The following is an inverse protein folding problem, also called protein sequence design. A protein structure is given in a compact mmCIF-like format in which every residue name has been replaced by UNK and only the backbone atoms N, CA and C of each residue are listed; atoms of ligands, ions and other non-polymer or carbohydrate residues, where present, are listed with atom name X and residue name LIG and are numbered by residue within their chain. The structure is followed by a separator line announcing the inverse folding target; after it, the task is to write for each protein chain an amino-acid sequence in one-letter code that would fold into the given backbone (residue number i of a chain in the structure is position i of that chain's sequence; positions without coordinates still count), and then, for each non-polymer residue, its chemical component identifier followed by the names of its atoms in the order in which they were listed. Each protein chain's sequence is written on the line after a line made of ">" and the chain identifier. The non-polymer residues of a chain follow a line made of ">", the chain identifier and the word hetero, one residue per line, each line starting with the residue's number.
data_IF_060960079107
#
_entry.id   IF_060960079107
#
_cell.length_a   1.000
_cell.length_b   1.000
_cell.length_c   1.000
_cell.angle_alpha   90.00
_cell.angle_beta   90.00
_cell.angle_gamma   90.00
#
_symmetry.space_group_name_H-M   'P 1'
#
loop_
_entity.id
_entity.type
_entity.pdbx_description
1 polymer ?
#
# COMPACT_ATOMS: atom_id res chain seq x y z
N UNK A 1 -4.32 -12.50 -9.57
CA UNK A 1 -3.55 -11.57 -9.18
C UNK A 1 -3.74 -10.13 -9.18
N UNK A 2 -3.79 -9.72 -7.94
CA UNK A 2 -3.59 -8.45 -7.84
C UNK A 2 -2.56 -7.56 -8.78
N UNK A 3 -2.92 -6.90 -9.75
CA UNK A 3 -1.88 -5.51 -10.20
C UNK A 3 -1.94 -4.58 -9.90
N UNK A 4 -0.25 -4.28 -9.43
CA UNK A 4 0.11 -3.24 -8.61
C UNK A 4 0.41 -1.85 -9.77
N UNK A 5 -0.53 -0.74 -9.06
CA UNK A 5 -0.83 0.49 -9.63
C UNK A 5 0.56 1.01 -10.51
N UNK A 6 0.64 1.75 -11.35
CA UNK A 6 2.11 3.08 -11.43
C UNK A 6 2.12 3.61 -10.53
N UNK A 7 1.15 3.80 -9.81
CA UNK A 7 1.42 5.29 -8.29
C UNK A 7 1.97 4.51 -7.33
N UNK A 8 1.93 3.05 -7.39
CA UNK A 8 2.81 2.11 -6.22
C UNK A 8 3.74 2.15 -6.62
N UNK A 9 3.99 1.39 -7.68
CA UNK A 9 5.35 1.30 -8.20
C UNK A 9 6.45 2.59 -7.90
N UNK A 10 5.43 3.65 -8.16
CA UNK A 10 6.72 5.09 -8.90
C UNK A 10 6.92 5.43 -6.72
N UNK A 11 6.04 5.33 -5.78
CA UNK A 11 6.07 5.65 -4.49
C UNK A 11 7.49 4.45 -3.80
N UNK A 12 6.86 3.47 -4.46
CA UNK A 12 7.80 2.49 -3.85
C UNK A 12 9.58 2.75 -4.06
N UNK A 13 9.81 2.99 -5.78
CA UNK A 13 10.97 3.84 -6.07
C UNK A 13 11.46 4.78 -5.49
N UNK A 14 11.06 5.32 -5.10
CA UNK A 14 11.39 6.83 -4.49
C UNK A 14 11.65 6.63 -2.83
N UNK A 15 11.71 5.90 -2.26
CA UNK A 15 11.66 4.72 -0.87
C UNK A 15 12.44 3.49 -1.03
N UNK A 16 12.95 3.53 -2.31
CA UNK A 16 13.74 2.76 -2.53
C UNK A 16 13.92 1.03 -2.11
N UNK A 17 12.36 0.92 -3.10
CA UNK A 17 11.67 -0.78 -2.66
C UNK A 17 11.87 -1.03 -3.39
N UNK A 18 11.17 -2.26 -3.73
CA UNK A 18 11.22 -3.29 -4.58
C UNK A 18 9.78 -4.05 -4.11
N UNK A 19 8.88 -3.99 -5.45
CA UNK A 19 7.14 -4.32 -5.34
C UNK A 19 7.04 -5.65 -6.38
N UNK A 20 6.02 -6.34 -6.20
CA UNK A 20 6.08 -7.43 -6.23
C UNK A 20 4.27 -8.13 -6.01
N UNK A 21 3.83 -8.40 -7.30
CA UNK A 21 2.62 -9.45 -6.62
C UNK A 21 2.46 -10.19 -6.03
N UNK A 22 1.95 -10.07 -4.66
CA UNK A 22 1.91 -11.08 -3.80
C UNK A 22 1.99 -12.66 -3.69
N UNK A 23 2.30 -13.74 -3.01
CA UNK A 23 2.17 -14.86 -3.47
C UNK A 23 1.24 -15.23 -2.48
N UNK A 24 1.62 -14.89 -1.06
CA UNK A 24 0.52 -14.90 0.00
C UNK A 24 -0.66 -14.90 -0.48
N UNK A 25 -1.00 -15.93 0.52
CA UNK A 25 -2.57 -15.93 0.18
C UNK A 25 -3.43 -14.66 0.76
N UNK A 26 -4.29 -13.87 0.09
CA UNK A 26 -5.16 -12.51 0.56
C UNK A 26 -4.67 -11.24 0.86
N UNK A 27 -3.13 -11.83 0.25
CA UNK A 27 -2.57 -10.58 0.33
C UNK A 27 -1.88 -9.82 -1.03
N UNK A 28 -1.91 -8.49 -1.30
CA UNK A 28 -1.82 -7.68 -2.33
C UNK A 28 -0.53 -7.53 -3.25
N UNK A 29 0.72 -7.29 -2.24
CA UNK A 29 1.82 -6.77 -2.57
C UNK A 29 2.68 -7.60 -2.20
N UNK A 30 3.86 -7.81 -1.94
CA UNK A 30 5.34 -8.52 -1.43
C UNK A 30 6.37 -7.12 -1.64
N UNK A 31 6.94 -7.03 -0.52
CA UNK A 31 7.74 -5.52 -0.50
C UNK A 31 9.09 -5.98 -0.64
N UNK A 32 10.20 -5.70 -1.10
CA UNK A 32 11.19 -5.85 -0.38
C UNK A 32 12.37 -4.89 -0.44
N UNK A 33 13.32 -4.86 0.43
CA UNK A 33 14.45 -3.35 0.34
C UNK A 33 16.04 -4.57 -0.12
N UNK A 34 16.61 -4.09 -1.16
CA UNK A 34 17.62 -5.41 -1.65
C UNK A 34 16.99 -6.39 -1.60
N UNK A 35 17.49 -7.19 -1.28
CA UNK A 35 17.24 -8.70 -1.22
C UNK A 35 16.64 -9.41 0.12
N UNK A 36 16.07 -7.64 1.19
CA UNK A 36 15.55 -8.16 2.02
C UNK A 36 14.22 -8.24 1.88
N UNK A 37 13.43 -9.72 2.08
CA UNK A 37 11.50 -9.67 1.81
C UNK A 37 11.04 -8.78 3.14
N UNK A 38 10.99 -7.75 3.36
CA UNK A 38 10.10 -6.76 4.24
C UNK A 38 8.88 -7.41 4.91
N UNK A 39 8.15 -8.13 3.68
CA UNK A 39 6.69 -8.40 4.13
C UNK A 39 5.45 -8.92 2.86
N UNK A 40 4.29 -9.10 3.26
CA UNK A 40 3.24 -9.26 2.19
C UNK A 40 2.39 -8.02 2.95
N UNK A 41 1.73 -6.92 2.22
CA UNK A 41 0.68 -5.86 2.79
C UNK A 41 -0.52 -5.81 1.53
N UNK A 42 -1.45 -4.86 2.31
CA UNK A 42 -2.85 -5.42 1.78
C UNK A 42 -3.38 -6.21 1.41
N UNK A 43 -4.83 -6.12 2.16
CA UNK A 43 -5.95 -7.51 1.78
C UNK A 43 -6.44 -7.49 0.52
N UNK A 44 -6.29 -8.73 -0.44
CA UNK A 44 -7.07 -8.70 -1.59
C UNK A 44 -9.17 -8.37 -1.19
N UNK A 45 -9.16 -8.24 -2.28
CA UNK A 45 -10.99 -7.50 -1.24
C UNK A 45 -10.87 -6.57 -1.09
N UNK A 46 -10.19 -5.57 -0.63
CA UNK A 46 -10.58 -4.45 -0.12
C UNK A 46 -9.46 -3.36 -0.98
N UNK A 47 -10.36 -2.24 -1.28
CA UNK A 47 -9.95 -0.92 -2.43
C UNK A 47 -8.99 -0.46 -1.77
N UNK A 48 -7.81 0.30 -2.26
CA UNK A 48 -6.78 1.13 -1.46
C UNK A 48 -7.04 2.49 -2.37
N UNK A 49 -6.28 3.14 -1.99
CA UNK A 49 -6.54 4.43 -2.66
C UNK A 49 -6.44 5.24 -4.09
N UNK A 50 -5.36 4.15 -4.39
CA UNK A 50 -5.53 3.92 -5.92
C UNK A 50 -6.69 3.62 -6.42
N UNK A 51 -7.43 2.94 -5.73
CA UNK A 51 -8.11 2.09 -6.78
C UNK A 51 -9.94 2.55 -6.32
N UNK A 52 -9.67 3.44 -4.97
CA UNK A 52 -10.88 4.15 -4.79
C UNK A 52 -10.58 5.79 -5.46
N UNK A 53 -9.24 5.93 -5.94
CA UNK A 53 -9.70 7.69 -6.82
C UNK A 53 -10.00 7.13 -8.48
N UNK A 54 -9.54 5.87 -9.13
CA UNK A 54 -9.94 5.50 -10.11
C UNK A 54 -11.34 5.41 -10.29
N UNK A 55 -12.07 4.46 -9.04
CA UNK A 55 -13.39 4.43 -9.56
C UNK A 55 -14.71 5.04 -9.02
N UNK A 56 -13.88 6.16 -7.95
CA UNK A 56 -15.01 7.26 -7.16
C UNK A 56 -14.32 8.06 -7.37
N UNK A 57 -13.25 8.56 -7.44
CA UNK A 57 -12.75 10.13 -7.69
C UNK A 57 -12.17 10.43 -6.63
N UNK A 58 -11.25 11.60 -6.74
CA UNK A 58 -10.62 11.96 -5.76
C UNK A 58 -10.65 12.18 -4.37
N UNK A 59 -12.45 12.78 -4.32
CA UNK A 59 -12.54 13.08 -2.87
C UNK A 59 -13.71 12.02 -2.49
N UNK A 60 -13.51 11.45 -2.77
CA UNK A 60 -13.80 9.93 -2.31
C UNK A 60 -12.77 9.19 -1.61
N UNK A 61 -11.82 9.16 -2.68
CA UNK A 61 -10.20 8.35 -2.13
C UNK A 61 -9.69 8.99 -0.60
N UNK A 62 -9.76 10.79 -1.03
CA UNK A 62 -9.09 10.97 0.01
C UNK A 62 -10.09 11.38 1.19
N UNK A 63 -11.03 11.00 1.09
CA UNK A 63 -11.69 10.84 3.06
C UNK A 63 -11.36 9.41 3.05
N UNK A 64 -11.23 8.24 2.26
CA UNK A 64 -11.17 7.11 2.39
C UNK A 64 -9.68 6.88 3.07
N UNK A 65 -8.80 7.73 2.47
CA UNK A 65 -7.42 7.72 2.92
C UNK A 65 -7.39 8.16 4.67
N UNK A 66 -8.10 9.22 4.67
CA UNK A 66 -8.04 10.12 5.88
C UNK A 66 -8.40 8.92 6.93
N UNK A 67 -9.61 8.16 7.06
CA UNK A 67 -10.17 7.74 7.57
C UNK A 67 -9.22 6.31 8.26
N UNK A 68 -8.40 5.72 6.77
CA UNK A 68 -7.61 4.86 7.27
C UNK A 68 -6.39 5.23 8.09
N UNK A 69 -5.90 6.22 7.58
CA UNK A 69 -4.28 6.96 8.25
C UNK A 69 -4.54 7.13 9.71
N UNK A 70 -6.19 8.12 10.20
CA UNK A 70 -6.72 8.06 11.51
C UNK A 70 -6.87 6.62 12.29
N UNK A 71 -7.01 5.69 11.64
CA UNK A 71 -7.25 4.26 12.07
C UNK A 71 -5.99 3.55 13.02
N UNK A 72 -4.89 3.82 11.35
CA UNK A 72 -3.47 3.00 11.44
C UNK A 72 -2.95 3.80 12.15
N UNK A 73 -2.86 4.96 13.29
CA UNK A 73 -1.82 6.00 13.64
C UNK A 73 -1.14 5.55 14.30
N UNK A 74 -1.07 4.72 14.78
CA UNK A 74 -0.02 3.82 16.06
C UNK A 74 0.70 2.67 15.00
N UNK A 75 0.51 2.73 13.54
CA UNK A 75 1.26 1.87 13.07
C UNK A 75 1.99 1.52 12.16
N UNK A 76 1.34 3.16 11.50
CA UNK A 76 2.33 3.16 10.33
C UNK A 76 3.39 4.45 10.02
N UNK A 77 3.74 4.76 11.80
CA UNK A 77 5.16 5.26 11.51
C UNK A 77 6.54 5.03 11.57
N UNK A 78 6.08 3.79 12.01
CA UNK A 78 7.81 2.71 12.34
C UNK A 78 8.20 2.14 10.81
N UNK A 79 9.01 2.76 10.38
CA UNK A 79 9.93 2.39 9.09
C UNK A 79 9.64 0.98 8.99
N UNK A 80 9.70 0.47 7.48
CA UNK A 80 9.68 -0.32 7.10
C UNK A 80 8.60 -1.43 7.97
N UNK A 81 7.81 -1.28 8.97
CA UNK A 81 7.07 -2.13 8.91
C UNK A 81 5.70 -2.51 8.12
N UNK A 82 5.06 -3.37 8.57
CA UNK A 82 3.51 -3.73 7.40
C UNK A 82 2.87 -2.39 7.40
N UNK A 83 2.41 -1.90 9.00
CA UNK A 83 1.72 -0.54 8.63
C UNK A 83 1.91 0.92 8.05
N UNK A 84 3.53 0.72 8.51
CA UNK A 84 4.67 1.81 6.87
C UNK A 84 4.15 1.47 5.88
N UNK A 85 4.25 0.60 5.21
CA UNK A 85 4.58 0.04 3.91
C UNK A 85 3.06 0.07 3.51
N UNK A 86 2.21 -0.46 3.70
CA UNK A 86 0.75 -0.24 3.27
C UNK A 86 0.69 1.32 3.30
N UNK A 87 0.58 1.69 4.09
CA UNK A 87 0.45 3.56 4.37
C UNK A 87 0.56 4.39 3.42
N UNK A 88 1.79 4.39 2.94
CA UNK A 88 2.56 4.71 1.67
C UNK A 88 2.88 3.95 0.43
N UNK A 89 2.36 2.78 0.26
CA UNK A 89 1.72 2.04 -1.26
C UNK A 89 0.85 2.36 -1.55
N UNK A 90 -0.08 1.82 -0.50
CA UNK A 90 -1.77 1.75 -0.70
C UNK A 90 -2.32 3.08 -0.66
N UNK A 91 -2.07 3.50 0.25
CA UNK A 91 -2.42 4.96 0.77
C UNK A 91 -2.53 6.37 0.46
N UNK A 92 -1.23 5.88 0.08
CA UNK A 92 -0.44 7.24 -0.37
C UNK A 92 -0.16 8.11 0.79
N UNK A 93 0.15 7.49 1.78
CA UNK A 93 -0.03 8.45 3.23
C UNK A 93 1.88 8.55 3.87
#
# INVERSE_FOLDING_TARGET
>A
MYQISQETRRIAKQHGLRVEPSQVKHKKISVFRGDDYLGSVGAIGYDDYHTFKRKQGQAVADERRRLYLQRHEKDRHKKDSKGYLASILLWNG
#
